data_IF_410125195535
#
_entry.id   IF_410125195535
#
_cell.length_a   1.000
_cell.length_b   1.000
_cell.length_c   1.000
_cell.angle_alpha   90.00
_cell.angle_beta   90.00
_cell.angle_gamma   90.00
#
_symmetry.space_group_name_H-M   'P 1'
#
loop_
_entity.id
_entity.type
_entity.pdbx_description
1 polymer ?
#
# COMPACT_ATOMS: atom_id res chain seq x y z
N UNK A 1 7.49 6.85 27.55
CA UNK A 1 8.29 7.27 25.97
C UNK A 1 8.50 6.34 25.45
N UNK A 2 9.68 5.72 25.97
CA UNK A 2 10.20 4.36 24.98
C UNK A 2 9.15 3.13 25.00
N UNK A 3 8.43 2.64 26.12
CA UNK A 3 7.62 1.71 26.28
C UNK A 3 6.36 2.03 24.77
N UNK A 4 5.51 3.35 24.85
CA UNK A 4 4.69 3.70 24.17
C UNK A 4 5.44 3.68 22.39
N UNK A 5 6.24 4.35 22.39
CA UNK A 5 7.12 3.73 21.13
C UNK A 5 7.51 2.68 20.73
N UNK A 6 7.88 1.87 21.38
CA UNK A 6 8.05 0.39 21.11
C UNK A 6 6.66 -0.34 20.48
N UNK A 7 5.42 0.17 21.52
CA UNK A 7 4.26 -0.52 21.12
C UNK A 7 3.84 -0.39 19.81
N UNK A 8 4.15 1.27 19.17
CA UNK A 8 3.85 2.37 18.33
C UNK A 8 4.18 1.22 16.96
N UNK A 9 5.43 0.89 17.27
CA UNK A 9 6.40 0.02 16.39
C UNK A 9 5.96 -1.40 16.17
N UNK A 10 5.47 -1.77 17.33
CA UNK A 10 4.62 -3.27 16.99
C UNK A 10 3.71 -3.05 16.64
N UNK A 11 2.59 -2.23 16.28
CA UNK A 11 1.39 -1.94 16.21
C UNK A 11 1.83 -1.80 14.53
N UNK A 12 2.85 -0.74 13.73
CA UNK A 12 2.83 -0.73 12.62
C UNK A 12 3.41 -1.97 11.73
N UNK A 13 4.52 -2.93 12.97
CA UNK A 13 4.41 -3.78 12.64
C UNK A 13 3.14 -5.20 12.19
N UNK A 14 2.61 -4.60 12.91
CA UNK A 14 0.99 -5.71 12.94
C UNK A 14 0.31 -5.19 11.72
N UNK A 15 0.66 -4.01 11.41
CA UNK A 15 -0.28 -3.58 9.90
C UNK A 15 0.31 -4.14 9.21
N UNK A 16 1.59 -4.06 8.50
CA UNK A 16 2.67 -4.82 8.15
C UNK A 16 2.27 -6.41 7.68
N UNK A 17 2.12 -6.91 8.42
CA UNK A 17 1.56 -8.54 8.38
C UNK A 17 0.38 -8.18 7.91
N UNK A 18 -0.63 -7.46 8.55
CA UNK A 18 -2.12 -8.18 8.21
C UNK A 18 -2.61 -7.61 6.78
N UNK A 19 -1.84 -6.30 6.10
CA UNK A 19 -1.73 -6.29 4.48
C UNK A 19 -1.22 -6.90 3.63
N UNK A 20 -0.31 -7.90 4.06
CA UNK A 20 0.50 -8.61 3.07
C UNK A 20 0.16 -10.44 3.01
N UNK A 21 -0.51 -10.35 4.68
CA UNK A 21 -1.12 -11.67 4.44
C UNK A 21 -2.43 -12.58 3.75
N UNK A 22 -2.89 -11.81 3.33
CA UNK A 22 -3.85 -12.32 2.26
C UNK A 22 -3.30 -12.77 1.20
N UNK A 23 -2.32 -12.11 0.47
CA UNK A 23 -2.07 -12.17 -1.32
C UNK A 23 -1.41 -13.79 -1.14
N UNK A 24 0.48 -13.98 -0.24
CA UNK A 24 0.80 -15.41 -0.43
C UNK A 24 -0.24 -16.64 -0.11
N UNK A 25 -1.77 -16.56 0.75
CA UNK A 25 -2.65 -17.26 1.02
C UNK A 25 -3.77 -17.42 0.06
N UNK A 26 -3.74 -16.92 -1.12
CA UNK A 26 -4.80 -17.09 -2.36
C UNK A 26 -4.76 -18.21 -2.89
N UNK A 27 -3.06 -18.86 -3.08
CA UNK A 27 -3.38 -20.28 -3.95
C UNK A 27 -3.64 -21.46 -3.05
N UNK A 28 -3.84 -21.56 -1.69
CA UNK A 28 -3.82 -21.94 -0.83
C UNK A 28 -5.57 -22.14 -0.44
N UNK A 29 -5.87 -20.97 -0.32
CA UNK A 29 -7.02 -21.17 0.43
C UNK A 29 -8.51 -20.87 -0.68
N UNK A 30 -8.17 -20.05 -1.73
CA UNK A 30 -8.98 -20.45 -3.04
C UNK A 30 -9.29 -21.76 -3.59
N UNK A 31 -8.30 -22.64 -3.95
CA UNK A 31 -9.16 -24.37 -3.57
C UNK A 31 -9.17 -24.94 -2.78
N UNK A 32 -8.74 -24.36 -1.70
CA UNK A 32 -9.78 -25.12 0.00
C UNK A 32 -11.72 -24.69 -0.16
N UNK A 33 -11.67 -23.41 -0.42
CA UNK A 33 -12.82 -23.30 -0.50
C UNK A 33 -13.97 -23.37 -1.76
N UNK A 34 -12.96 -24.17 -2.82
CA UNK A 34 -13.52 -24.48 -4.19
C UNK A 34 -13.69 -22.81 -5.00
N UNK A 35 -13.11 -21.82 -4.67
CA UNK A 35 -13.44 -20.29 -5.42
C UNK A 35 -12.66 -20.32 -6.59
N UNK A 36 -12.81 -19.51 -7.22
CA UNK A 36 -11.52 -18.23 -8.24
C UNK A 36 -11.32 -17.40 -7.59
N UNK A 37 -10.24 -16.74 -8.23
CA UNK A 37 -9.20 -15.77 -8.28
C UNK A 37 -9.96 -14.71 -7.91
N UNK A 38 -11.44 -14.20 -8.36
CA UNK A 38 -12.36 -12.98 -8.40
C UNK A 38 -12.71 -13.39 -7.16
N UNK A 39 -13.18 -13.85 -6.62
CA UNK A 39 -13.58 -14.17 -4.95
C UNK A 39 -12.56 -13.57 -3.88
N UNK A 40 -11.45 -14.08 -4.62
CA UNK A 40 -9.62 -13.27 -3.56
C UNK A 40 -9.70 -11.78 -4.45
N UNK A 41 -9.87 -11.30 -5.22
CA UNK A 41 -10.42 -9.92 -5.40
C UNK A 41 -10.87 -9.01 -4.47
N UNK A 42 -12.45 -9.98 -4.51
CA UNK A 42 -12.94 -8.99 -4.05
C UNK A 42 -12.78 -9.43 -2.11
N UNK A 43 -12.35 -10.16 -1.68
CA UNK A 43 -11.71 -10.19 -0.34
C UNK A 43 -10.59 -9.02 0.23
N UNK A 44 -9.77 -8.71 -1.28
CA UNK A 44 -8.78 -7.87 -0.70
C UNK A 44 -9.16 -6.65 -1.11
N UNK A 45 -10.53 -6.26 -1.85
CA UNK A 45 -11.75 -5.42 -1.82
C UNK A 45 -11.99 -4.97 -0.97
N UNK A 46 -12.80 -6.21 -0.33
CA UNK A 46 -13.22 -5.63 1.10
C UNK A 46 -12.04 -5.13 2.32
N UNK A 47 -11.22 -5.91 2.31
CA UNK A 47 -10.30 -5.62 3.62
C UNK A 47 -9.48 -4.36 3.62
N UNK A 48 -9.38 -3.74 2.00
CA UNK A 48 -9.03 -2.25 1.91
C UNK A 48 -10.28 -1.23 2.21
N UNK A 49 -11.80 -1.65 1.44
CA UNK A 49 -12.78 -1.04 2.39
C UNK A 49 -12.97 -1.05 3.62
N UNK A 50 -12.96 -1.78 4.41
CA UNK A 50 -13.04 -1.93 6.06
C UNK A 50 -11.72 -1.08 6.69
N UNK A 51 -10.23 -0.40 5.87
CA UNK A 51 -9.64 -0.29 6.18
C UNK A 51 -9.89 1.10 6.82
N UNK A 52 -10.47 1.60 5.16
CA UNK A 52 -10.88 3.15 4.65
C UNK A 52 -12.10 3.65 5.96
N UNK A 53 -12.95 2.38 6.16
CA UNK A 53 -14.09 2.76 7.51
C UNK A 53 -13.16 2.94 8.01
N UNK A 54 -12.69 2.19 8.74
CA UNK A 54 -11.53 2.10 10.36
C UNK A 54 -11.23 3.71 10.28
N UNK A 55 -10.25 4.12 9.03
CA UNK A 55 -9.12 4.99 9.20
C UNK A 55 -10.26 6.35 9.24
N UNK A 56 -11.09 6.32 8.89
CA UNK A 56 -12.53 7.48 8.66
C UNK A 56 -13.14 7.98 10.15
N UNK A 57 -13.61 6.50 10.27
CA UNK A 57 -13.92 6.53 11.55
C UNK A 57 -12.88 7.31 12.75
N UNK A 58 -12.00 6.50 12.74
CA UNK A 58 -11.14 6.95 13.59
C UNK A 58 -11.12 8.22 14.67
N UNK A 59 -11.25 9.42 14.19
CA UNK A 59 -11.18 10.36 14.97
C UNK A 59 -12.39 10.77 15.27
N UNK A 60 -13.59 10.33 15.00
CA UNK A 60 -14.98 10.29 15.71
C UNK A 60 -14.84 9.60 17.12
N UNK A 61 -14.76 8.27 16.61
CA UNK A 61 -14.34 7.10 17.56
C UNK A 61 -13.34 7.48 19.00
N UNK A 62 -12.84 7.99 18.52
CA UNK A 62 -11.36 8.88 19.51
C UNK A 62 -11.92 9.32 20.22
N UNK A 63 -12.57 10.70 20.15
CA UNK A 63 -12.98 11.85 20.54
C UNK A 63 -14.44 11.33 21.73
N UNK A 64 -14.63 10.33 20.87
CA UNK A 64 -15.91 9.86 22.19
C UNK A 64 -15.34 8.81 23.20
N UNK A 65 -14.62 7.58 22.57
CA UNK A 65 -13.94 6.27 23.77
C UNK A 65 -12.62 6.58 24.18
N UNK A 66 -12.04 7.91 24.06
CA UNK A 66 -10.75 7.62 23.91
C UNK A 66 -9.99 6.71 22.88
N UNK A 67 -8.30 7.37 22.36
CA UNK A 67 -7.80 6.38 22.09
C UNK A 67 -7.44 5.35 22.59
N UNK A 68 -6.95 5.22 23.90
CA UNK A 68 -6.58 3.72 24.72
C UNK A 68 -7.91 2.72 24.21
N UNK A 69 -9.12 3.41 24.68
CA UNK A 69 -10.55 1.96 24.29
C UNK A 69 -10.13 1.37 22.76
N UNK A 70 -9.78 3.01 21.89
CA UNK A 70 -10.70 2.58 20.41
C UNK A 70 -9.25 1.75 20.19
N UNK A 71 -7.96 2.18 20.42
CA UNK A 71 -7.04 0.86 20.12
C UNK A 71 -7.11 -0.53 20.45
N UNK A 72 -7.91 -0.52 21.47
CA UNK A 72 -8.10 -2.03 22.45
C UNK A 72 -8.92 -2.56 21.45
N UNK A 73 -10.65 -2.30 20.89
CA UNK A 73 -11.33 -2.60 19.88
C UNK A 73 -10.97 -2.90 18.54
N UNK A 74 -10.11 -2.00 18.28
CA UNK A 74 -8.98 -2.46 17.19
C UNK A 74 -8.52 -3.29 16.70
N UNK A 75 -7.31 -3.91 18.01
CA UNK A 75 -6.82 -5.34 18.44
C UNK A 75 -7.68 -6.47 18.64
N UNK A 76 -8.85 -6.25 18.72
CA UNK A 76 -9.93 -7.32 19.31
C UNK A 76 -10.83 -7.57 17.81
N UNK A 77 -10.49 -6.63 17.20
CA UNK A 77 -11.73 -6.14 15.53
C UNK A 77 -10.24 -7.10 14.80
N UNK A 78 -8.74 -7.45 15.15
CA UNK A 78 -7.74 -8.03 14.32
C UNK A 78 -7.67 -9.59 14.46
N UNK A 79 -7.22 -10.04 16.17
CA UNK A 79 -7.37 -10.70 16.70
C UNK A 79 -8.25 -11.97 16.73
N UNK A 80 -9.46 -11.78 17.10
CA UNK A 80 -10.61 -12.60 17.03
C UNK A 80 -11.00 -12.86 15.44
N UNK A 81 -10.81 -11.95 14.40
CA UNK A 81 -11.37 -12.58 12.93
C UNK A 81 -10.09 -13.24 12.91
N UNK A 82 -8.55 -12.81 12.65
CA UNK A 82 -7.52 -14.18 12.78
C UNK A 82 -7.66 -15.62 13.37
N UNK A 83 -8.21 -15.35 14.88
CA UNK A 83 -8.28 -16.81 15.40
C UNK A 83 -9.41 -17.58 14.54
N UNK A 84 -10.64 -16.97 14.06
CA UNK A 84 -12.10 -17.84 13.85
C UNK A 84 -11.05 -18.08 12.54
N UNK A 85 -10.61 -17.56 11.37
CA UNK A 85 -9.84 -17.84 10.23
C UNK A 85 -9.10 -18.93 10.17
N UNK A 86 -8.40 -19.36 11.42
CA UNK A 86 -7.13 -20.22 11.43
C UNK A 86 -8.55 -21.62 11.51
N UNK A 87 -9.90 -21.71 11.81
CA UNK A 87 -10.62 -22.53 12.09
C UNK A 87 -11.33 -22.85 10.75
N UNK A 88 -11.08 -21.98 9.63
CA UNK A 88 -11.60 -22.18 8.39
C UNK A 88 -12.68 -22.22 7.99
N UNK A 89 -13.47 -21.60 8.67
CA UNK A 89 -15.07 -21.15 8.88
C UNK A 89 -15.56 -21.11 6.98
N UNK A 90 -16.93 -21.42 7.19
CA UNK A 90 -17.84 -20.80 5.57
C UNK A 90 -17.22 -19.60 4.70
N UNK A 91 -17.01 -19.73 3.74
CA UNK A 91 -16.30 -18.60 2.81
C UNK A 91 -17.11 -17.33 3.21
N UNK A 92 -18.64 -17.06 3.40
CA UNK A 92 -19.33 -15.66 3.93
C UNK A 92 -18.28 -15.37 5.11
N UNK A 93 -17.92 -16.09 6.52
CA UNK A 93 -17.52 -15.99 7.34
C UNK A 93 -15.75 -15.53 7.14
N UNK A 94 -15.44 -15.84 6.17
CA UNK A 94 -13.70 -15.50 5.54
C UNK A 94 -13.69 -13.93 5.33
N UNK A 95 -15.35 -14.04 4.66
CA UNK A 95 -15.80 -12.35 3.74
C UNK A 95 -15.30 -11.25 4.80
N UNK A 96 -16.82 -11.65 5.79
CA UNK A 96 -17.02 -10.70 7.00
C UNK A 96 -15.81 -10.19 8.03
N UNK A 97 -15.07 -11.40 8.14
CA UNK A 97 -13.78 -11.83 8.76
C UNK A 97 -12.65 -10.57 8.48
N UNK A 98 -12.57 -10.88 7.16
CA UNK A 98 -11.42 -9.90 6.65
C UNK A 98 -11.88 -7.92 6.24
N UNK A 99 -13.34 -7.79 5.99
CA UNK A 99 -13.43 -6.61 6.11
C UNK A 99 -13.12 -6.28 7.79
N UNK A 100 -13.67 -6.81 8.75
CA UNK A 100 -13.45 -6.67 10.13
C UNK A 100 -12.02 -6.53 10.60
N UNK A 101 -10.91 -7.50 9.72
CA UNK A 101 -9.79 -7.04 9.90
C UNK A 101 -9.34 -5.56 9.10
N UNK A 102 -9.32 -5.62 8.31
CA UNK A 102 -9.15 -4.00 7.42
C UNK A 102 -9.77 -3.14 8.81
N UNK A 103 -11.08 -2.92 9.06
CA UNK A 103 -10.96 -1.96 9.88
C UNK A 103 -10.85 -1.96 11.43
N UNK A 104 -10.02 -3.11 11.84
CA UNK A 104 -9.19 -2.81 12.96
C UNK A 104 -7.39 -2.01 12.40
N UNK A 105 -7.22 -2.52 11.12
CA UNK A 105 -5.74 -2.13 10.41
C UNK A 105 -5.81 -0.81 10.31
N UNK A 106 -7.20 0.25 9.94
CA UNK A 106 -7.24 1.49 9.35
C UNK A 106 -7.73 2.44 10.69
N UNK A 107 -7.73 1.71 11.85
CA UNK A 107 -8.05 2.62 12.97
C UNK A 107 -6.71 2.56 13.76
N UNK A 108 -5.94 1.41 13.35
CA UNK A 108 -4.92 1.50 14.27
C UNK A 108 -3.50 2.50 13.51
N UNK A 109 -3.21 2.31 11.92
CA UNK A 109 -2.58 3.30 11.16
C UNK A 109 -3.09 4.45 11.88
N UNK A 110 -4.26 5.19 11.61
CA UNK A 110 -4.70 6.27 11.68
C UNK A 110 -4.44 7.11 13.53
N UNK A 111 -4.81 6.34 14.25
CA UNK A 111 -4.55 6.73 16.09
C UNK A 111 -2.97 6.93 16.42
N UNK A 112 -2.60 5.68 15.92
CA UNK A 112 -1.23 5.80 15.90
C UNK A 112 -0.08 6.67 15.14
N UNK A 113 -0.79 6.93 14.06
CA UNK A 113 0.28 8.04 13.07
C UNK A 113 0.21 9.20 13.37
N UNK A 114 -1.30 9.18 14.44
CA UNK A 114 -1.45 10.87 15.28
C UNK A 114 -0.94 10.85 16.49
N UNK A 115 -0.92 9.81 16.96
CA UNK A 115 -0.43 10.02 18.42
C UNK A 115 1.55 10.41 18.55
N UNK A 116 1.90 9.15 17.07
CA UNK A 116 3.24 9.67 17.51
C UNK A 116 3.99 10.85 16.87
N UNK A 117 3.11 11.65 16.22
CA UNK A 117 3.00 13.14 15.41
C UNK A 117 2.83 13.63 16.71
N UNK A 118 1.98 13.55 17.59
CA UNK A 118 1.31 14.26 18.61
C UNK A 118 3.01 13.95 19.90
N UNK A 119 3.00 13.60 19.80
CA UNK A 119 4.13 12.92 21.23
C UNK A 119 5.98 13.75 20.72
N UNK A 120 6.25 13.10 19.16
CA UNK A 120 7.48 13.76 18.73
C UNK A 120 7.55 15.35 18.67
N UNK A 121 8.08 15.60 19.72
CA UNK A 121 8.20 17.32 20.35
C UNK A 121 9.60 17.67 19.62
N UNK A 122 10.68 17.13 18.97
CA UNK A 122 11.33 16.62 18.35
C UNK A 122 11.77 15.73 17.30
N UNK A 123 11.96 15.42 16.11
CA UNK A 123 12.39 14.45 14.92
C UNK A 123 11.55 13.78 15.05
N UNK A 124 10.21 14.23 15.09
CA UNK A 124 8.65 13.74 14.13
C UNK A 124 9.11 12.95 12.85
N UNK A 125 9.62 13.12 11.90
CA UNK A 125 10.35 12.31 10.73
C UNK A 125 10.97 10.88 11.02
N UNK A 126 11.43 11.16 12.16
CA UNK A 126 12.19 10.47 12.48
C UNK A 126 11.43 8.99 12.53
N UNK A 127 10.68 9.98 13.93
CA UNK A 127 9.77 8.48 14.82
C UNK A 127 8.93 8.31 13.36
N UNK A 128 8.27 8.82 12.57
CA UNK A 128 7.38 7.83 11.64
C UNK A 128 8.17 7.05 11.09
N UNK A 129 9.55 7.72 10.27
CA UNK A 129 10.29 6.63 9.66
C UNK A 129 10.67 5.67 9.53
N UNK A 130 10.76 5.20 11.63
CA UNK A 130 10.99 3.83 12.06
C UNK A 130 9.52 3.42 12.15
N UNK A 131 8.55 3.70 12.33
CA UNK A 131 7.40 2.81 11.98
C UNK A 131 7.42 1.93 10.62
N UNK A 132 7.32 3.12 9.55
CA UNK A 132 7.42 2.19 8.12
C UNK A 132 8.36 1.82 7.94
N UNK A 133 9.31 1.54 8.69
CA UNK A 133 10.87 0.32 8.44
C UNK A 133 10.13 -0.62 9.62
N UNK A 134 9.34 -1.01 10.58
CA UNK A 134 8.80 -2.13 11.18
C UNK A 134 7.76 -2.65 10.18
N UNK A 135 6.84 -1.91 9.88
CA UNK A 135 5.81 -2.01 8.83
C UNK A 135 6.19 -3.00 7.88
N UNK A 136 7.41 -2.41 6.99
CA UNK A 136 7.70 -3.23 6.01
C UNK A 136 8.69 -4.81 6.62
N UNK A 137 9.32 -4.37 7.88
CA UNK A 137 9.79 -5.86 8.71
C UNK A 137 8.58 -7.00 8.38
N UNK A 138 7.40 -5.96 8.83
CA UNK A 138 6.10 -7.25 8.68
C UNK A 138 5.38 -7.99 7.30
N UNK A 139 5.88 -6.49 6.89
CA UNK A 139 5.55 -7.07 5.13
C UNK A 139 6.75 -8.14 4.72
N UNK A 140 7.94 -7.90 4.92
CA UNK A 140 8.81 -8.91 4.73
C UNK A 140 8.66 -10.64 4.94
N UNK A 141 8.67 -10.22 6.72
CA UNK A 141 8.59 -11.63 7.17
C UNK A 141 6.99 -12.09 7.09
N UNK A 142 6.28 -12.02 7.00
CA UNK A 142 4.90 -12.65 6.85
C UNK A 142 5.01 -13.37 5.23
N UNK A 143 5.25 -13.42 4.16
CA UNK A 143 5.28 -14.20 2.81
C UNK A 143 6.08 -15.44 3.23
N UNK A 144 7.11 -14.88 4.31
CA UNK A 144 8.45 -16.16 4.45
C UNK A 144 7.85 -17.11 5.46
N UNK A 145 7.27 -16.08 6.51
CA UNK A 145 6.52 -17.72 7.87
C UNK A 145 5.24 -18.15 6.95
N UNK A 146 4.93 -17.74 6.05
CA UNK A 146 3.71 -18.14 5.22
C UNK A 146 4.22 -19.70 4.82
N UNK A 147 4.93 -19.22 3.76
CA UNK A 147 6.10 -20.27 3.07
C UNK A 147 6.34 -21.17 3.74
N UNK A 148 6.99 -20.88 4.43
CA UNK A 148 7.40 -22.08 6.22
C UNK A 148 5.99 -23.05 6.28
N UNK A 149 5.16 -22.54 6.23
CA UNK A 149 3.84 -22.88 6.67
C UNK A 149 3.12 -23.80 6.02
N UNK A 150 3.24 -23.35 4.90
CA UNK A 150 2.56 -23.81 3.44
C UNK A 150 3.80 -25.33 2.73
N UNK A 151 4.80 -25.23 3.09
CA UNK A 151 5.87 -26.11 3.09
C UNK A 151 5.78 -26.90 3.72
N UNK A 152 5.06 -26.44 5.06
CA UNK A 152 4.80 -27.68 6.37
C UNK A 152 3.33 -28.36 6.28
N UNK A 153 2.74 -27.95 5.16
CA UNK A 153 1.01 -28.45 5.08
C UNK A 153 0.44 -27.64 5.97
N UNK A 154 0.81 -26.64 6.81
CA UNK A 154 0.20 -26.16 8.17
C UNK A 154 -0.07 -24.21 7.82
N UNK A 155 -0.57 -24.17 6.70
CA UNK A 155 -1.19 -22.92 6.02
C UNK A 155 -1.93 -22.38 6.89
N UNK A 156 -3.40 -23.01 7.70
CA UNK A 156 -3.88 -22.07 8.35
C UNK A 156 -3.54 -21.97 9.76
N UNK A 157 -2.30 -21.78 10.11
CA UNK A 157 -1.81 -21.46 11.30
C UNK A 157 -1.34 -20.22 11.16
N UNK A 158 -1.31 -20.06 9.93
CA UNK A 158 -0.42 -18.29 9.61
C UNK A 158 -1.59 -17.55 10.09
N UNK A 159 -3.09 -17.82 10.18
CA UNK A 159 -3.88 -16.42 10.87
C UNK A 159 -3.94 -17.21 12.06
N UNK A 160 -3.63 -17.96 13.13
CA UNK A 160 -3.46 -18.50 14.11
C UNK A 160 -2.26 -17.80 14.89
N UNK A 161 -1.04 -17.82 14.26
CA UNK A 161 -0.08 -16.87 14.55
C UNK A 161 0.15 -15.56 14.25
N UNK A 162 -0.69 -15.01 13.52
CA UNK A 162 -0.74 -13.29 13.68
C UNK A 162 -2.23 -12.83 14.74
N UNK A 163 -3.06 -13.84 14.71
CA UNK A 163 -4.04 -13.98 16.07
C UNK A 163 -3.52 -13.66 17.42
N UNK A 164 -2.26 -14.76 17.25
CA UNK A 164 -1.51 -14.96 18.57
C UNK A 164 -1.00 -13.44 18.87
N UNK A 165 0.13 -13.32 17.83
CA UNK A 165 1.08 -12.19 17.52
C UNK A 165 -0.44 -10.62 18.25
N UNK A 166 -1.11 -10.68 17.57
CA UNK A 166 -2.17 -9.84 17.89
C UNK A 166 -2.45 -9.90 19.52
N UNK A 167 -2.96 -10.92 20.00
CA UNK A 167 -3.37 -11.11 21.40
C UNK A 167 -2.11 -11.10 22.52
N UNK A 168 -1.36 -10.93 21.92
CA UNK A 168 0.60 -10.96 23.05
C UNK A 168 0.10 -9.00 22.44
N UNK A 169 0.18 -8.45 21.36
CA UNK A 169 0.22 -6.84 21.25
C UNK A 169 -1.03 -6.17 22.75
N UNK A 170 -2.43 -6.94 22.22
CA UNK A 170 -3.57 -6.79 22.85
C UNK A 170 -3.08 -6.59 24.68
N UNK A 171 -2.33 -8.06 25.24
CA UNK A 171 -2.07 -8.09 26.54
C UNK A 171 -0.90 -6.56 27.05
N UNK A 172 0.34 -6.99 25.86
CA UNK A 172 0.99 -6.09 26.32
C UNK A 172 0.35 -4.86 26.20
N UNK A 173 -0.64 -4.04 25.35
CA UNK A 173 -1.44 -3.03 25.57
C UNK A 173 -2.56 -2.81 26.75
N UNK A 174 -2.75 -3.91 27.22
CA UNK A 174 -3.79 -3.35 28.38
C UNK A 174 -2.82 -3.37 29.29
N UNK A 175 -1.90 -3.89 29.93
CA UNK A 175 -0.76 -3.99 30.98
C UNK A 175 0.02 -2.75 31.24
N UNK A 176 -0.33 -1.41 30.44
CA UNK A 176 0.32 -0.19 30.36
C UNK A 176 -0.14 0.60 31.55
N UNK A 177 0.59 1.28 32.61
CA UNK A 177 0.10 1.92 33.60
C UNK A 177 -0.73 3.13 33.48
N UNK A 178 -1.85 3.02 34.35
CA UNK A 178 -2.63 4.20 33.93
C UNK A 178 -2.17 5.74 33.92
N UNK A 179 -0.89 6.24 33.87
CA UNK A 179 -0.74 7.28 33.56
C UNK A 179 -0.18 7.57 32.61
N UNK A 180 0.03 6.87 31.79
CA UNK A 180 0.07 6.93 30.26
C UNK A 180 -1.06 6.81 29.58
N UNK A 181 -2.02 6.56 29.84
CA UNK A 181 -3.38 6.22 29.85
C UNK A 181 -4.22 7.90 30.05
N UNK A 182 -3.81 8.62 31.02
CA UNK A 182 -4.17 9.88 31.31
C UNK A 182 -4.24 10.75 30.43
N UNK A 183 -2.92 10.88 29.88
CA UNK A 183 -3.05 11.60 28.75
C UNK A 183 -3.44 10.75 27.33
N UNK A 184 -3.78 9.94 27.18
CA UNK A 184 -4.53 9.52 26.01
C UNK A 184 -5.91 9.43 26.16
N UNK A 185 -6.70 9.90 27.60
CA UNK A 185 -7.90 10.26 28.23
C UNK A 185 -8.39 11.80 27.60
N UNK A 186 -7.19 12.50 27.43
CA UNK A 186 -7.55 14.15 27.66
C UNK A 186 -8.09 14.00 25.74
N UNK A 187 -9.42 14.55 25.58
CA UNK A 187 -10.17 15.05 24.30
C UNK A 187 -9.45 16.36 24.34
N UNK A 188 -8.87 16.40 23.28
CA UNK A 188 -8.68 18.05 22.77
C UNK A 188 -7.92 18.22 21.25
N UNK A 189 -8.87 18.70 20.35
CA UNK A 189 -8.26 19.43 19.63
C UNK A 189 -6.79 19.24 18.67
N UNK A 190 -6.71 18.73 17.65
CA UNK A 190 -5.57 18.67 16.61
C UNK A 190 -5.96 18.22 15.27
N UNK A 191 -7.49 18.12 14.96
CA UNK A 191 -8.11 17.94 13.72
C UNK A 191 -9.13 18.33 12.84
N UNK A 192 -9.07 20.13 13.70
CA UNK A 192 -10.01 20.74 13.85
C UNK A 192 -9.24 22.32 12.64
N UNK A 193 -8.28 21.87 12.03
CA UNK A 193 -7.83 23.06 11.25
C UNK A 193 -6.98 22.86 10.11
N UNK A 194 -7.65 22.53 8.90
CA UNK A 194 -7.29 23.64 7.67
C UNK A 194 -7.91 23.50 6.78
N UNK A 195 -8.80 24.72 7.01
CA UNK A 195 -9.90 25.32 5.92
C UNK A 195 -9.01 26.23 5.43
N UNK A 196 -8.28 25.20 4.24
CA UNK A 196 -7.44 25.97 3.52
C UNK A 196 -8.11 26.87 2.77
N UNK A 197 -8.06 28.03 2.74
CA UNK A 197 -8.94 28.53 1.59
C UNK A 197 -8.59 28.52 0.36
N UNK A 198 -9.66 28.02 -0.72
CA UNK A 198 -10.17 27.79 -1.65
C UNK A 198 -9.30 28.07 -2.71
N UNK A 199 -7.86 28.25 -2.71
CA UNK A 199 -7.15 28.65 -3.96
C UNK A 199 -8.00 27.07 -4.90
N UNK A 200 -8.39 28.08 -6.11
CA UNK A 200 -8.93 26.98 -7.10
C UNK A 200 -7.67 26.50 -7.99
N UNK A 201 -7.14 25.55 -8.69
CA UNK A 201 -6.86 24.87 -9.31
C UNK A 201 -6.88 25.36 -10.96
N UNK A 202 -5.70 26.50 -11.51
CA UNK A 202 -6.05 27.17 -12.93
C UNK A 202 -5.96 25.46 -13.72
N UNK A 203 -6.71 26.36 -14.75
CA UNK A 203 -7.15 25.01 -16.21
C UNK A 203 -5.78 24.53 -16.61
N UNK A 204 -4.64 24.94 -16.45
CA UNK A 204 -3.67 24.35 -16.48
C UNK A 204 -2.55 23.14 -15.40
N UNK A 205 -3.38 23.83 -13.93
CA UNK A 205 -2.56 23.07 -12.99
C UNK A 205 -3.52 21.79 -13.22
N UNK A 206 -5.22 21.66 -13.15
CA UNK A 206 -6.14 21.29 -13.37
C UNK A 206 -5.77 19.44 -13.90
N UNK A 207 -5.35 20.04 -15.45
CA UNK A 207 -4.55 19.12 -16.05
C UNK A 207 -3.51 18.49 -16.03
N UNK A 208 -2.58 18.63 -15.39
CA UNK A 208 -1.44 17.98 -14.75
C UNK A 208 -1.87 17.43 -13.44
N UNK A 209 -2.39 17.80 -12.71
CA UNK A 209 -2.95 17.33 -11.30
C UNK A 209 -4.03 16.16 -12.15
N UNK A 210 -4.84 15.60 -13.36
CA UNK A 210 -5.24 14.81 -13.58
C UNK A 210 -4.75 13.77 -13.68
N UNK A 211 -3.28 14.22 -14.67
CA UNK A 211 -2.36 13.17 -15.25
C UNK A 211 -1.50 12.53 -13.77
N UNK A 212 -1.62 13.08 -12.85
CA UNK A 212 -0.61 12.78 -11.70
C UNK A 212 -1.97 12.08 -11.04
N UNK A 213 -3.23 12.00 -10.93
CA UNK A 213 -4.13 11.40 -10.33
C UNK A 213 -4.31 9.91 -11.22
N UNK A 214 -4.39 10.14 -12.73
CA UNK A 214 -4.40 8.39 -13.38
C UNK A 214 -2.95 7.59 -12.48
N UNK A 215 -1.98 8.43 -12.43
CA UNK A 215 -0.63 7.80 -12.58
C UNK A 215 -0.62 7.26 -11.11
N UNK A 216 -1.14 7.61 -9.86
CA UNK A 216 -1.42 7.34 -8.71
C UNK A 216 -2.52 6.21 -8.50
N UNK A 217 -3.09 6.25 -9.15
CA UNK A 217 -4.50 5.59 -9.37
C UNK A 217 -3.91 4.04 -9.76
N UNK A 218 -3.52 4.32 -11.40
CA UNK A 218 -2.81 2.96 -11.97
C UNK A 218 -1.60 2.52 -11.25
N UNK A 219 -0.78 3.25 -10.39
CA UNK A 219 0.16 2.62 -9.75
C UNK A 219 0.45 1.84 -8.86
N UNK A 220 -0.97 2.58 -7.59
CA UNK A 220 -1.30 1.49 -6.44
C UNK A 220 -1.55 0.37 -6.51
N UNK A 221 -2.35 0.72 -8.14
CA UNK A 221 -3.28 -0.48 -8.55
C UNK A 221 -2.04 -1.67 -8.89
N UNK A 222 -1.47 -1.34 -9.69
CA UNK A 222 -0.17 -2.11 -10.13
C UNK A 222 0.57 -2.90 -8.97
N UNK A 223 0.72 -2.08 -8.20
CA UNK A 223 1.99 -2.78 -6.78
C UNK A 223 1.05 -3.48 -6.04
N UNK A 224 0.11 -3.29 -5.39
CA UNK A 224 -1.14 -3.94 -4.98
C UNK A 224 -1.63 -5.15 -5.65
N UNK A 225 -1.89 -5.11 -6.75
CA UNK A 225 -2.17 -6.02 -7.78
C UNK A 225 -0.96 -7.22 -8.24
N UNK A 226 0.25 -6.65 -8.41
CA UNK A 226 1.22 -7.51 -8.42
C UNK A 226 1.18 -8.58 -7.51
N UNK A 227 1.51 -7.43 -5.94
CA UNK A 227 2.07 -7.94 -4.91
C UNK A 227 0.93 -9.13 -4.48
N UNK A 228 -0.30 -8.73 -4.44
CA UNK A 228 -1.21 -9.64 -3.79
C UNK A 228 -1.37 -11.58 -4.91
N UNK A 229 -1.75 -10.76 -6.52
CA UNK A 229 -1.75 -11.88 -7.03
C UNK A 229 -0.07 -12.32 -7.34
N UNK A 230 1.15 -12.20 -7.25
CA UNK A 230 2.16 -12.78 -8.14
C UNK A 230 2.21 -13.82 -7.59
N UNK A 231 2.11 -14.54 -5.81
CA UNK A 231 2.08 -16.29 -5.85
C UNK A 231 1.05 -16.89 -6.48
N UNK A 232 0.06 -16.06 -6.81
CA UNK A 232 -0.99 -17.07 -7.70
C UNK A 232 -0.87 -17.07 -8.72
N UNK A 233 -0.06 -15.74 -9.96
CA UNK A 233 0.20 -16.02 -10.85
C UNK A 233 1.41 -16.81 -11.01
N UNK A 234 2.30 -17.23 -10.46
CA UNK A 234 3.75 -17.94 -10.74
C UNK A 234 3.11 -19.54 -10.03
N UNK A 235 2.24 -19.98 -9.34
CA UNK A 235 1.76 -21.16 -9.32
C UNK A 235 1.33 -21.22 -10.98
N UNK A 236 0.73 -20.90 -11.39
CA UNK A 236 -0.32 -21.18 -12.56
C UNK A 236 0.77 -21.10 -13.87
N UNK A 237 1.36 -19.92 -13.78
CA UNK A 237 2.16 -19.84 -15.07
C UNK A 237 3.92 -20.70 -15.31
N UNK A 238 4.34 -20.52 -14.11
CA UNK A 238 5.38 -21.27 -13.72
C UNK A 238 5.53 -23.14 -13.53
N UNK A 239 4.49 -22.89 -12.72
CA UNK A 239 3.47 -24.34 -11.74
C UNK A 239 4.80 -24.84 -10.83
N UNK A 240 5.03 -23.77 -10.50
CA UNK A 240 6.16 -23.99 -8.85
C UNK A 240 5.11 -24.26 -7.70
N UNK A 241 5.71 -24.68 -6.72
CA UNK A 241 5.31 -25.01 -5.60
C UNK A 241 4.55 -23.75 -5.00
N UNK A 242 3.63 -23.75 -4.42
CA UNK A 242 2.81 -22.62 -3.43
C UNK A 242 3.53 -21.94 -2.56
N UNK A 243 4.74 -22.79 -1.93
CA UNK A 243 5.71 -22.03 -1.14
C UNK A 243 6.58 -21.35 -1.79
N UNK A 244 7.19 -21.54 -3.05
CA UNK A 244 8.08 -21.29 -3.45
C UNK A 244 7.78 -19.85 -3.58
N UNK A 245 6.31 -19.83 -3.90
CA UNK A 245 5.45 -18.78 -4.82
C UNK A 245 5.21 -17.49 -3.52
N UNK A 246 5.10 -17.79 -2.96
CA UNK A 246 4.95 -17.06 -1.42
C UNK A 246 6.28 -16.38 -1.02
N UNK A 247 7.55 -17.32 -1.36
CA UNK A 247 9.41 -15.78 -0.98
C UNK A 247 9.18 -15.39 -2.77
N UNK A 248 8.51 -15.38 -3.33
CA UNK A 248 8.44 -14.24 -4.68
C UNK A 248 8.06 -12.98 -4.17
N UNK A 249 7.04 -12.87 -3.49
CA UNK A 249 6.47 -11.86 -2.72
C UNK A 249 7.86 -11.31 -1.86
N UNK A 250 8.23 -12.19 -0.92
CA UNK A 250 9.35 -11.60 -0.06
C UNK A 250 10.43 -10.54 -1.10
N UNK A 251 11.01 -11.57 -2.23
CA UNK A 251 11.78 -10.85 -3.31
C UNK A 251 11.59 -9.45 -3.34
N UNK A 252 10.29 -9.64 -4.53
CA UNK A 252 9.62 -8.40 -4.31
C UNK A 252 9.54 -6.80 -3.19
N UNK A 253 9.50 -7.52 -2.10
CA UNK A 253 9.86 -6.68 -0.99
C UNK A 253 10.84 -5.98 -0.49
N UNK A 254 12.49 -7.04 -0.58
CA UNK A 254 13.64 -6.79 -0.27
C UNK A 254 13.98 -5.64 -1.73
N UNK A 255 13.58 -6.00 -3.20
CA UNK A 255 13.72 -5.73 -4.43
C UNK A 255 13.55 -3.96 -4.09
N UNK A 256 12.16 -3.27 -3.29
CA UNK A 256 11.81 -2.68 -3.15
C UNK A 256 11.90 -1.48 -2.23
N UNK A 257 12.62 -2.60 -0.93
CA UNK A 257 13.03 -1.77 0.01
C UNK A 257 14.57 -1.06 -0.27
N UNK A 258 15.28 -1.74 -0.99
CA UNK A 258 16.33 -1.61 -1.55
C UNK A 258 16.33 -0.40 -2.78
N UNK A 259 15.35 -0.19 -3.47
CA UNK A 259 15.58 0.49 -4.20
C UNK A 259 15.26 1.88 -3.88
N UNK A 260 14.19 2.01 -2.79
CA UNK A 260 13.70 3.04 -2.08
C UNK A 260 14.70 3.78 -1.57
N UNK A 261 16.02 2.68 -1.03
CA UNK A 261 17.46 3.41 -0.34
C UNK A 261 17.80 4.10 -1.24
N UNK A 262 18.38 3.76 -2.40
CA UNK A 262 18.91 4.49 -3.90
C UNK A 262 18.26 5.67 -4.40
N UNK A 263 16.45 5.29 -4.60
CA UNK A 263 15.61 5.94 -5.59
C UNK A 263 15.99 7.68 -5.50
N UNK A 264 16.09 8.16 -4.56
CA UNK A 264 16.23 9.52 -4.02
C UNK A 264 17.87 9.90 -4.58
N UNK A 265 18.65 9.31 -4.14
CA UNK A 265 20.03 9.59 -4.61
C UNK A 265 20.24 9.34 -6.37
N UNK A 266 19.58 8.28 -6.96
CA UNK A 266 19.39 8.54 -8.36
C UNK A 266 18.83 9.55 -9.17
N UNK A 267 17.61 9.48 -8.20
CA UNK A 267 16.08 10.54 -8.71
C UNK A 267 16.94 11.95 -8.95
N UNK A 268 18.15 12.34 -7.88
CA UNK A 268 18.75 14.02 -7.47
C UNK A 268 19.79 14.05 -8.59
N UNK A 269 20.48 13.13 -9.12
CA UNK A 269 21.07 12.76 -10.20
C UNK A 269 20.72 12.92 -11.54
N UNK A 270 19.79 12.53 -11.75
CA UNK A 270 19.27 11.78 -13.19
C UNK A 270 18.16 12.97 -13.49
N UNK A 271 18.08 13.78 -12.46
CA UNK A 271 16.17 14.47 -12.68
C UNK A 271 15.50 13.92 -12.37
N UNK A 272 14.20 14.09 -11.88
CA UNK A 272 13.19 13.64 -11.60
C UNK A 272 12.46 13.24 -13.11
N UNK A 273 12.35 13.65 -13.93
CA UNK A 273 11.64 13.25 -15.51
C UNK A 273 12.18 12.08 -16.03
N UNK A 274 13.69 11.77 -15.88
CA UNK A 274 14.06 10.65 -16.90
C UNK A 274 14.07 9.37 -16.03
N UNK A 275 13.96 9.87 -14.44
CA UNK A 275 13.58 8.88 -13.33
C UNK A 275 12.79 7.45 -13.52
N UNK A 276 11.86 8.78 -13.83
CA UNK A 276 10.35 8.51 -13.60
C UNK A 276 10.06 7.46 -15.15
N UNK A 277 10.38 8.39 -16.42
CA UNK A 277 10.47 7.16 -17.26
C UNK A 277 10.93 6.44 -17.36
N UNK A 278 12.71 6.09 -16.97
CA UNK A 278 13.27 4.92 -17.15
C UNK A 278 12.45 3.73 -16.32
N UNK A 279 12.19 3.95 -15.07
CA UNK A 279 11.74 3.12 -14.47
C UNK A 279 9.93 3.11 -14.50
N UNK A 280 9.44 3.59 -14.75
CA UNK A 280 8.26 2.91 -16.00
C UNK A 280 8.36 2.24 -17.30
N UNK A 281 9.24 2.47 -17.67
CA UNK A 281 9.96 1.63 -18.76
C UNK A 281 10.80 0.11 -18.71
N UNK A 282 10.98 0.23 -17.16
CA UNK A 282 11.82 -0.97 -16.83
C UNK A 282 11.12 -1.72 -16.27
N UNK A 283 9.89 -1.33 -15.74
CA UNK A 283 9.00 -1.92 -15.03
C UNK A 283 8.04 -2.93 -16.18
N UNK A 284 8.18 -2.03 -17.27
CA UNK A 284 7.33 -2.72 -18.26
C UNK A 284 8.00 -3.82 -19.15
N UNK A 285 9.19 -3.44 -19.45
CA UNK A 285 10.14 -4.40 -19.95
C UNK A 285 10.28 -5.99 -19.26
N UNK A 286 10.39 -5.32 -18.01
CA UNK A 286 10.55 -6.91 -17.03
C UNK A 286 9.15 -7.95 -16.79
N UNK A 287 8.07 -6.67 -16.85
CA UNK A 287 6.71 -7.08 -16.87
C UNK A 287 6.35 -8.24 -17.89
N UNK A 288 6.89 -7.57 -19.18
CA UNK A 288 6.69 -8.22 -20.82
C UNK A 288 7.67 -9.45 -21.03
N UNK A 289 8.62 -9.28 -20.42
CA UNK A 289 9.81 -10.39 -20.08
C UNK A 289 9.48 -11.84 -18.81
N UNK A 290 8.49 -11.35 -18.17
CA UNK A 290 7.44 -12.04 -17.25
C UNK A 290 6.99 -13.10 -18.04
N UNK A 291 5.78 -12.89 -19.24
CA UNK A 291 5.16 -13.20 -19.87
C UNK A 291 5.75 -14.43 -21.11
N UNK A 292 7.19 -14.23 -20.96
CA UNK A 292 7.73 -15.13 -21.86
C UNK A 292 8.91 -15.91 -21.70
N UNK A 293 8.76 -15.86 -19.95
CA UNK A 293 9.62 -16.36 -19.37
C UNK A 293 9.11 -17.33 -18.16
N UNK A 294 9.50 -19.18 -18.36
CA UNK A 294 8.81 -19.84 -17.68
C UNK A 294 9.58 -21.09 -16.83
N UNK A 295 11.10 -19.96 -16.89
CA UNK A 295 12.18 -20.57 -16.02
C UNK A 295 12.40 -20.20 -14.71
N UNK A 296 11.96 -20.73 -13.63
CA UNK A 296 12.14 -20.11 -12.04
C UNK A 296 13.34 -19.38 -11.62
N UNK A 297 14.70 -19.43 -11.90
CA UNK A 297 15.43 -18.60 -11.39
C UNK A 297 15.30 -17.03 -12.36
N UNK A 298 15.10 -16.89 -13.66
CA UNK A 298 14.47 -15.94 -14.58
C UNK A 298 13.46 -15.18 -13.84
N UNK A 299 12.39 -15.99 -13.90
CA UNK A 299 11.12 -15.32 -13.01
C UNK A 299 11.41 -14.78 -11.91
N UNK A 300 12.48 -15.49 -11.20
CA UNK A 300 12.60 -14.77 -9.92
C UNK A 300 13.88 -13.10 -10.02
N UNK A 301 14.49 -13.14 -11.11
CA UNK A 301 15.31 -12.03 -11.34
C UNK A 301 14.36 -11.04 -11.86
N UNK A 302 13.42 -11.36 -12.52
CA UNK A 302 12.23 -10.58 -12.91
C UNK A 302 11.48 -9.52 -11.84
N UNK A 303 10.96 -11.00 -10.99
CA UNK A 303 10.30 -9.90 -9.72
C UNK A 303 11.57 -9.25 -9.18
N UNK A 304 12.46 -9.01 -9.20
CA UNK A 304 13.23 -8.30 -8.34
C UNK A 304 13.79 -7.19 -8.93
N UNK A 305 14.02 -7.30 -10.78
CA UNK A 305 14.16 -6.13 -11.57
C UNK A 305 12.43 -5.27 -11.57
N UNK A 306 11.24 -5.67 -11.18
CA UNK A 306 10.10 -4.89 -11.20
C UNK A 306 10.11 -4.35 -9.97
N UNK A 307 10.46 -5.25 -8.58
CA UNK A 307 11.01 -4.29 -7.14
C UNK A 307 11.06 -2.76 -7.30
N UNK A 308 12.70 -3.16 -8.05
CA UNK A 308 13.36 -2.02 -7.91
C UNK A 308 12.85 -1.41 -8.88
N UNK A 309 12.54 -1.37 -9.81
CA UNK A 309 12.09 0.11 -10.77
C UNK A 309 10.66 0.43 -10.35
N UNK A 310 9.90 0.07 -9.70
CA UNK A 310 8.57 0.37 -9.48
C UNK A 310 8.98 1.23 -7.63
N UNK A 311 10.22 0.62 -7.08
CA UNK A 311 10.30 1.17 -5.45
C UNK A 311 10.53 2.97 -5.42
N UNK A 312 10.80 3.58 -6.25
CA UNK A 312 10.89 5.06 -6.93
C UNK A 312 9.76 5.86 -7.24
N UNK A 313 8.75 5.31 -8.02
CA UNK A 313 8.20 6.10 -8.53
C UNK A 313 6.82 6.95 -7.66
N UNK A 314 6.52 6.36 -6.86
CA UNK A 314 5.27 6.79 -5.64
C UNK A 314 5.67 7.83 -5.09
N UNK A 315 7.46 8.06 -4.37
CA UNK A 315 8.11 9.04 -3.64
C UNK A 315 8.49 10.10 -4.68
N UNK A 316 8.67 9.67 -5.84
CA UNK A 316 9.57 10.42 -6.91
C UNK A 316 8.52 11.53 -7.69
N UNK A 317 7.34 10.59 -8.04
CA UNK A 317 6.07 11.19 -8.23
C UNK A 317 5.38 12.03 -7.80
N UNK A 318 5.47 11.84 -6.69
CA UNK A 318 5.17 12.84 -5.49
C UNK A 318 5.57 13.78 -5.03
N UNK A 319 6.99 14.01 -5.05
CA UNK A 319 7.87 15.08 -5.26
C UNK A 319 7.44 16.04 -6.34
N UNK A 320 7.70 15.34 -7.56
CA UNK A 320 7.63 15.92 -9.01
C UNK A 320 6.60 16.75 -9.02
N UNK A 321 4.95 15.94 -8.58
CA UNK A 321 4.19 16.50 -8.53
C UNK A 321 3.63 17.97 -7.62
N UNK A 322 4.91 18.15 -6.67
CA UNK A 322 4.40 19.33 -5.45
C UNK A 322 5.66 20.77 -6.05
N UNK A 323 6.41 20.02 -6.79
CA UNK A 323 6.88 20.95 -7.37
C UNK A 323 6.64 21.80 -8.58
N UNK A 324 6.00 21.40 -9.54
CA UNK A 324 5.05 21.36 -10.77
C UNK A 324 3.52 22.17 -9.97
N UNK A 325 2.85 22.02 -9.15
CA UNK A 325 1.56 22.53 -8.80
C UNK A 325 1.92 23.37 -7.39
N UNK A 326 3.03 24.94 -7.29
CA UNK A 326 3.60 25.31 -6.28
C UNK A 326 2.06 26.04 -5.90
N UNK A 327 2.35 25.65 -3.73
CA UNK A 327 1.49 26.86 -3.29
C UNK A 327 -0.11 26.23 -3.07
N UNK A 328 -0.39 24.61 -3.08
CA UNK A 328 -1.36 23.92 -2.83
C UNK A 328 -0.79 22.15 -2.63
N UNK A 329 0.66 22.39 -1.75
CA UNK A 329 1.13 20.98 -1.57
C UNK A 329 0.59 20.18 -0.74
N UNK A 330 -0.12 20.56 0.36
CA UNK A 330 -0.98 19.57 1.36
C UNK A 330 -2.08 19.26 0.55
N UNK A 331 -2.57 19.74 -0.35
CA UNK A 331 -3.84 19.57 -0.80
C UNK A 331 -3.64 18.64 -2.40
N UNK A 332 -2.82 18.96 -3.08
CA UNK A 332 -2.38 17.86 -3.73
C UNK A 332 -1.66 16.79 -3.44
N UNK A 333 -0.97 16.77 -2.59
CA UNK A 333 -0.14 15.50 -1.83
C UNK A 333 -1.39 14.40 -1.61
N UNK A 334 -2.68 15.40 -0.32
CA UNK A 334 -3.58 14.42 -0.48
C UNK A 334 -4.56 14.13 -1.31
N UNK A 335 -4.58 14.42 -2.08
CA UNK A 335 -4.87 14.32 -3.64
C UNK A 335 -5.10 12.53 -3.93
N UNK A 336 -3.24 12.91 -4.37
CA UNK A 336 -2.60 11.79 -5.54
C UNK A 336 -2.71 10.59 -4.22
N UNK A 337 -2.24 10.85 -3.18
CA UNK A 337 -2.62 9.69 -1.94
C UNK A 337 -3.91 9.13 -1.89
N UNK A 338 -4.44 9.57 -1.89
CA UNK A 338 -6.28 8.92 -2.04
C UNK A 338 -6.81 8.39 -2.91
N UNK A 339 -6.20 9.09 -4.24
CA UNK A 339 -6.21 8.52 -5.71
C UNK A 339 -5.40 7.17 -5.86
N UNK A 340 -4.40 7.21 -5.61
CA UNK A 340 -3.71 6.19 -4.89
C UNK A 340 -4.48 4.58 -4.47
N UNK A 341 -4.88 5.43 -3.03
CA UNK A 341 -5.47 4.16 -2.75
C UNK A 341 -7.18 3.81 -3.34
N UNK A 342 -7.61 4.44 -3.90
CA UNK A 342 -8.62 4.15 -4.39
C UNK A 342 -8.59 3.08 -5.62
N UNK A 343 -7.32 3.43 -6.44
CA UNK A 343 -6.67 2.91 -7.55
C UNK A 343 -6.24 1.30 -7.24
N UNK A 344 -5.30 1.54 -5.80
CA UNK A 344 -4.99 0.07 -5.03
C UNK A 344 -6.26 -0.91 -5.34
N UNK A 345 -7.27 0.00 -4.55
CA UNK A 345 -8.57 -1.00 -4.32
C UNK A 345 -9.18 -1.78 -5.24
N UNK A 346 -9.52 -0.73 -6.28
CA UNK A 346 -10.58 -0.83 -7.61
C UNK A 346 -9.76 -1.89 -8.38
N UNK A 347 -8.34 -1.50 -8.99
CA UNK A 347 -7.32 -2.54 -9.63
C UNK A 347 -7.36 -3.67 -9.07
N UNK A 348 -6.85 -3.86 -7.93
CA UNK A 348 -6.62 -5.25 -7.35
C UNK A 348 -8.34 -6.20 -7.53
N UNK A 349 -9.15 -5.43 -7.64
CA UNK A 349 -10.61 -6.01 -7.87
C UNK A 349 -10.53 -6.63 -9.62
N UNK A 350 -10.36 -5.77 -9.97
CA UNK A 350 -10.45 -6.06 -11.57
C UNK A 350 -9.34 -6.98 -12.07
N UNK A 351 -7.78 -7.15 -11.50
CA UNK A 351 -6.92 -7.90 -11.59
C UNK A 351 -7.83 -9.28 -11.00
N UNK A 352 -8.21 -9.29 -9.89
CA UNK A 352 -8.93 -10.81 -9.18
C UNK A 352 -9.93 -11.19 -10.23
N UNK A 353 -10.86 -10.42 -10.53
CA UNK A 353 -11.85 -10.61 -11.94
C UNK A 353 -11.19 -11.42 -12.88
N UNK A 354 -9.92 -10.82 -13.56
CA UNK A 354 -9.20 -10.97 -14.68
C UNK A 354 -8.64 -12.47 -14.72
N UNK A 355 -8.01 -12.86 -13.45
CA UNK A 355 -7.70 -13.91 -13.04
C UNK A 355 -8.75 -14.99 -12.94
N UNK A 356 -9.85 -14.30 -12.65
CA UNK A 356 -11.24 -15.48 -12.98
C UNK A 356 -11.75 -16.07 -13.91
N UNK A 357 -11.44 -15.37 -14.86
CA UNK A 357 -12.24 -15.48 -16.62
C UNK A 357 -11.44 -15.76 -17.36
N UNK A 358 -9.82 -15.24 -16.88
CA UNK A 358 -8.72 -15.32 -18.22
C UNK A 358 -7.90 -16.18 -17.39
N UNK A 359 -6.64 -16.72 -18.26
CA UNK A 359 -5.17 -17.19 -17.22
C UNK A 359 -4.66 -16.13 -16.89
N UNK A 360 -3.72 -16.83 -15.86
CA UNK A 360 -2.63 -15.80 -15.44
C UNK A 360 -1.94 -15.25 -16.26
N UNK A 361 -1.42 -15.90 -17.89
CA UNK A 361 -1.00 -14.92 -18.82
C UNK A 361 -1.37 -13.89 -19.55
N UNK A 362 -3.06 -14.19 -19.85
CA UNK A 362 -3.67 -12.81 -19.93
C UNK A 362 -4.12 -11.81 -18.63
N UNK A 363 -3.79 -12.03 -17.44
CA UNK A 363 -3.78 -10.77 -16.21
C UNK A 363 -2.10 -10.11 -16.68
N UNK A 364 -0.92 -10.91 -16.89
CA UNK A 364 -0.07 -9.92 -17.05
C UNK A 364 -0.21 -8.97 -18.27
N UNK A 365 -0.68 -9.58 -19.36
CA UNK A 365 -0.97 -8.54 -20.37
C UNK A 365 -1.46 -7.43 -19.56
N UNK A 366 -2.88 -7.74 -19.00
CA UNK A 366 -3.19 -6.44 -18.16
C UNK A 366 -2.75 -5.42 -17.66
N UNK A 367 -1.56 -6.34 -16.79
CA UNK A 367 -0.83 -5.47 -16.04
C UNK A 367 0.18 -4.80 -16.60
N UNK A 368 0.76 -5.25 -18.13
CA UNK A 368 1.30 -4.03 -18.78
C UNK A 368 0.49 -3.71 -19.40
N UNK A 369 -0.81 -3.54 -19.67
CA UNK A 369 -1.81 -2.41 -20.21
C UNK A 369 -1.37 -1.35 -19.20
N UNK A 370 -1.70 -1.86 -17.58
CA UNK A 370 -1.34 -0.72 -16.56
C UNK A 370 -0.58 -0.02 -16.50
N UNK A 371 0.86 -0.72 -16.40
CA UNK A 371 1.93 -0.10 -17.20
C UNK A 371 2.46 0.70 -18.32
N UNK A 372 1.90 0.10 -19.11
CA UNK A 372 1.89 1.28 -20.48
C UNK A 372 0.65 2.86 -20.47
N UNK A 373 -0.56 2.65 -19.25
CA UNK A 373 -1.00 3.87 -18.74
C UNK A 373 -0.37 4.51 -17.82
N UNK A 374 0.53 3.74 -17.49
CA UNK A 374 1.31 5.01 -15.94
C UNK A 374 2.36 5.40 -16.68
N UNK A 375 3.51 4.89 -18.10
CA UNK A 375 4.35 5.53 -18.87
C UNK A 375 3.70 6.69 -19.63
N UNK A 376 2.43 6.15 -20.26
CA UNK A 376 1.09 7.73 -21.00
C UNK A 376 1.23 8.86 -20.38
N UNK A 377 0.91 8.47 -18.81
CA UNK A 377 0.90 9.90 -17.93
C UNK A 377 1.39 10.30 -17.60
N UNK A 378 3.33 9.54 -17.33
CA UNK A 378 4.63 10.43 -16.99
C UNK A 378 4.69 10.92 -18.46
N UNK A 379 4.68 10.61 -20.12
CA UNK A 379 4.77 11.33 -20.80
C UNK A 379 3.63 12.59 -21.37
N UNK A 380 1.97 12.29 -20.59
CA UNK A 380 1.42 13.43 -20.80
C UNK A 380 1.63 14.66 -20.20
N UNK A 381 2.16 14.68 -18.78
CA UNK A 381 3.02 15.20 -18.17
C UNK A 381 3.68 16.33 -18.31
N UNK A 382 5.00 15.74 -18.99
CA UNK A 382 5.61 16.44 -19.82
C UNK A 382 5.58 17.79 -20.40
N UNK A 383 4.53 16.85 -21.89
CA UNK A 383 3.38 17.59 -22.93
C UNK A 383 2.85 18.64 -22.43
N UNK A 384 2.48 18.65 -21.40
CA UNK A 384 1.47 19.58 -20.99
C UNK A 384 2.15 20.32 -19.78
N UNK A 385 3.29 20.12 -19.61
CA UNK A 385 4.45 21.38 -18.85
C UNK A 385 4.93 22.30 -20.28
N UNK A 386 5.26 21.52 -20.76
CA UNK A 386 6.10 22.50 -21.96
C UNK A 386 5.09 23.34 -22.66
N UNK A 387 3.72 22.52 -23.07
CA UNK A 387 2.70 23.73 -23.68
C UNK A 387 2.13 24.64 -22.73
N UNK A 388 2.47 24.40 -21.09
CA UNK A 388 1.45 25.35 -20.26
C UNK A 388 3.22 26.45 -20.54
N UNK A 389 4.50 26.30 -20.51
CA UNK A 389 5.40 27.42 -20.50
C UNK A 389 5.34 28.25 -21.92
N UNK A 390 5.18 27.22 -22.62
CA UNK A 390 4.91 27.66 -23.95
C UNK A 390 3.94 28.85 -24.29
N UNK A 391 3.18 28.90 -23.82
CA UNK A 391 1.61 29.59 -23.55
C UNK A 391 1.94 30.95 -22.85
N UNK A 392 2.85 30.75 -21.66
CA UNK A 392 3.32 32.09 -21.02
C UNK A 392 4.30 32.84 -21.41
N UNK A 393 5.30 31.66 -22.00
CA UNK A 393 6.21 32.89 -22.92
C UNK A 393 5.86 33.67 -23.95
N UNK A 394 4.91 33.38 -25.38
CA UNK A 394 3.85 33.74 -25.97
C UNK A 394 3.08 34.77 -25.56
N UNK A 395 2.62 34.66 -23.87
CA UNK A 395 1.93 35.95 -23.61
C UNK A 395 3.05 37.21 -22.80
N UNK A 396 3.61 36.59 -22.67
CA UNK A 396 4.94 37.47 -22.27
C UNK A 396 5.74 38.11 -23.44
N UNK A 397 5.25 37.80 -24.72
CA UNK A 397 6.42 38.72 -25.86
C UNK A 397 5.25 39.22 -26.05
N UNK A 398 3.87 38.74 -26.38
CA UNK A 398 2.63 39.90 -26.93
C UNK A 398 2.98 41.23 -25.47
N UNK A 399 3.27 40.97 -24.03
CA UNK A 399 3.39 41.75 -23.40
C UNK A 399 4.80 43.15 -23.62
N UNK A 400 5.28 42.95 -24.50
CA UNK A 400 6.66 44.00 -24.60
C UNK A 400 6.40 44.32 -26.44
N UNK A 401 5.45 44.24 -26.66
CA UNK A 401 5.16 44.87 -28.43
C UNK A 401 3.92 45.53 -27.99
N UNK A 402 3.17 45.81 -27.01
CA UNK A 402 2.27 47.37 -26.54
C UNK A 402 3.19 48.44 -25.84
#
# INVERSE_FOLDING_TARGET
>A
MKRLFVLSCLFYLLIGITSVMTGPLLPEMLPYYERGYGDGGTLLFLQFAGFLVGVLASPGWAARIGKHRLLSVALISIAVPYAVMGFLPGWLWMVLLTLLVGFGSGIIESTIGAFTIEFAEQNKAIAMTQLDVYFGVGALLMPAAISLLIAAGWWPYAFMAASAFTFVLLALWLTLPGRSSERLRSPNAAMASSTSAKKRYTGGQFRLLAAFVVFFFVYMGLELGLMNFLPSILVETVQIGNSTASLGVTSFWIAMVVGRLFAGKVAERMSYVPFLLWSAIGTLVFITALTMTAHPVGVLALILGIGLTMSGLFSIALVHANILIPGMTERTTSILIASGGIGGSVLQWFIGWSMARWSAGSTLWLLMGFTLILLLSVVLSFLWKEASQGSLSLQAGNRFME
#
